data_IF_224767807435
#
_entry.id   IF_224767807435
#
_cell.length_a   1.000
_cell.length_b   1.000
_cell.length_c   1.000
_cell.angle_alpha   90.00
_cell.angle_beta   90.00
_cell.angle_gamma   90.00
#
_symmetry.space_group_name_H-M   'P 1'
#
loop_
_entity.id
_entity.type
_entity.pdbx_description
1 polymer ?
#
# COMPACT_ATOMS: atom_id res chain seq x y z
N UNK A 1 58.31 -36.72 8.18
CA UNK A 1 56.24 -36.84 8.74
C UNK A 1 56.20 -35.43 7.84
N UNK A 2 55.83 -35.72 6.79
CA UNK A 2 54.74 -36.03 6.55
C UNK A 2 53.61 -35.03 6.94
N UNK A 3 52.71 -34.40 6.03
CA UNK A 3 51.78 -35.07 4.56
C UNK A 3 52.03 -33.69 3.46
N UNK A 4 52.05 -33.49 2.42
CA UNK A 4 51.72 -32.13 1.67
C UNK A 4 49.94 -32.95 1.09
N UNK A 5 48.73 -32.46 0.95
CA UNK A 5 47.54 -32.52 0.56
C UNK A 5 47.20 -31.29 -0.19
N UNK A 6 47.55 -30.82 -1.02
CA UNK A 6 46.21 -31.30 -2.17
C UNK A 6 45.22 -30.10 -2.63
N UNK A 7 45.26 -29.79 -3.50
CA UNK A 7 44.18 -28.41 -4.20
C UNK A 7 42.67 -28.69 -4.40
N UNK A 8 42.00 -27.37 -4.98
CA UNK A 8 41.01 -27.02 -6.23
C UNK A 8 40.01 -26.17 -5.57
N UNK A 9 40.29 -24.76 -5.80
CA UNK A 9 39.91 -24.40 -7.47
C UNK A 9 37.95 -24.64 -7.42
N UNK A 10 37.40 -23.69 -7.37
CA UNK A 10 35.97 -23.14 -7.69
C UNK A 10 34.84 -23.47 -6.65
N UNK A 11 34.26 -22.42 -6.08
CA UNK A 11 33.26 -21.69 -5.71
C UNK A 11 33.25 -20.47 -6.30
N UNK A 12 32.81 -20.49 -7.82
CA UNK A 12 31.85 -20.04 -8.18
C UNK A 12 30.67 -19.87 -7.57
N UNK A 13 30.04 -18.69 -6.71
CA UNK A 13 28.55 -19.10 -6.64
C UNK A 13 28.12 -17.94 -6.13
N UNK A 14 27.20 -16.95 -7.04
CA UNK A 14 26.99 -16.23 -7.27
C UNK A 14 26.00 -15.16 -5.50
N UNK A 15 26.90 -14.29 -4.64
CA UNK A 15 25.84 -13.30 -4.03
C UNK A 15 25.61 -12.30 -4.89
N UNK A 16 24.26 -12.57 -5.36
CA UNK A 16 23.23 -11.98 -6.02
C UNK A 16 21.88 -12.38 -5.90
N UNK A 17 21.46 -11.71 -4.62
CA UNK A 17 20.52 -12.31 -4.33
C UNK A 17 19.82 -11.50 -2.96
N UNK A 18 19.62 -9.89 -3.27
CA UNK A 18 18.20 -10.02 -2.26
C UNK A 18 18.43 -8.34 -3.00
N UNK A 19 18.12 -8.50 -4.34
CA UNK A 19 16.63 -8.02 -4.88
C UNK A 19 17.05 -6.18 -5.09
N UNK A 20 17.76 -5.22 -5.93
CA UNK A 20 17.50 -4.05 -5.94
C UNK A 20 16.15 -4.30 -7.05
N UNK A 21 15.46 -4.93 -6.70
CA UNK A 21 13.59 -5.26 -7.31
C UNK A 21 12.81 -4.58 -7.00
N UNK A 22 12.71 -3.85 -5.50
CA UNK A 22 12.14 -3.46 -4.53
C UNK A 22 12.21 -1.85 -5.30
N UNK A 23 12.65 -1.43 -6.28
CA UNK A 23 12.45 -0.23 -6.77
C UNK A 23 12.46 -0.33 -8.58
N UNK A 24 12.42 -1.00 -8.91
CA UNK A 24 11.97 -1.47 -10.65
C UNK A 24 10.73 -1.46 -10.72
N UNK A 25 9.41 -0.86 -10.10
CA UNK A 25 8.24 -0.58 -10.09
C UNK A 25 7.73 0.68 -11.17
N UNK A 26 6.85 0.35 -12.30
CA UNK A 26 6.48 1.69 -13.17
C UNK A 26 6.26 2.62 -12.17
N UNK A 27 5.71 2.32 -10.78
CA UNK A 27 5.03 3.32 -9.72
C UNK A 27 4.66 3.07 -8.52
N UNK A 28 4.46 3.44 -7.55
CA UNK A 28 3.69 2.92 -6.17
C UNK A 28 2.32 3.61 -5.76
N UNK A 29 1.63 3.05 -6.05
CA UNK A 29 0.17 3.01 -5.43
C UNK A 29 -0.22 3.19 -4.09
N UNK A 30 0.18 4.31 -3.20
CA UNK A 30 -0.17 4.63 -1.74
C UNK A 30 -1.77 4.83 -1.52
N UNK A 31 -2.44 3.35 -0.87
CA UNK A 31 -3.78 3.60 -1.19
C UNK A 31 -4.68 3.40 0.55
N UNK A 32 -5.59 4.58 0.15
CA UNK A 32 -6.29 4.02 1.63
C UNK A 32 -7.17 2.69 2.19
N UNK A 33 -7.72 2.66 2.75
CA UNK A 33 -8.38 1.29 3.10
C UNK A 33 -9.39 1.70 3.34
N UNK A 34 -10.17 2.69 4.84
CA UNK A 34 -11.38 2.64 5.37
C UNK A 34 -12.19 3.93 4.51
N UNK A 35 -12.72 3.94 3.71
CA UNK A 35 -13.49 4.18 2.69
C UNK A 35 -12.97 4.77 1.35
N UNK A 36 -11.85 3.73 1.27
CA UNK A 36 -11.41 3.70 -0.33
C UNK A 36 -11.82 2.28 -0.86
N UNK A 37 -10.85 1.14 0.16
CA UNK A 37 -10.86 -0.34 -0.34
C UNK A 37 -12.49 -0.62 0.01
N UNK A 38 -13.10 0.05 1.26
CA UNK A 38 -14.41 -1.05 2.14
C UNK A 38 -14.89 0.51 2.19
N UNK A 39 -16.29 0.19 2.76
CA UNK A 39 -17.13 0.88 3.52
C UNK A 39 -16.09 1.50 4.84
N UNK A 40 -16.64 2.63 5.07
CA UNK A 40 -16.60 3.14 6.51
C UNK A 40 -17.01 2.16 7.28
N UNK A 41 -16.42 1.30 8.34
CA UNK A 41 -16.84 0.74 9.33
C UNK A 41 -18.67 1.50 10.38
N UNK A 42 -19.77 0.80 10.55
CA UNK A 42 -20.26 1.03 11.38
C UNK A 42 -20.31 0.85 12.94
N UNK A 43 -20.76 1.39 13.65
CA UNK A 43 -20.78 1.35 15.22
C UNK A 43 -20.62 0.07 15.39
N UNK A 44 -21.83 -0.79 14.89
CA UNK A 44 -22.47 -2.01 15.20
C UNK A 44 -21.37 -3.53 14.60
N UNK A 45 -20.73 -2.86 13.69
CA UNK A 45 -20.21 -3.93 12.54
C UNK A 45 -18.69 -4.68 13.02
N UNK A 46 -18.77 -5.81 13.02
CA UNK A 46 -17.03 -6.12 12.91
C UNK A 46 -16.56 -5.65 11.23
N UNK A 47 -15.33 -5.12 11.75
CA UNK A 47 -14.22 -5.06 10.58
C UNK A 47 -14.38 -6.23 9.70
N UNK A 48 -14.26 -7.30 10.12
CA UNK A 48 -13.96 -8.89 9.27
C UNK A 48 -15.15 -9.26 8.69
N UNK A 49 -16.23 -8.67 8.99
CA UNK A 49 -17.23 -8.44 7.94
C UNK A 49 -17.78 -7.98 6.74
N UNK A 50 -16.89 -6.80 7.17
CA UNK A 50 -16.73 -5.49 5.68
C UNK A 50 -16.17 -6.36 4.24
N UNK A 51 -17.15 -5.90 3.44
CA UNK A 51 -16.67 -6.23 2.53
C UNK A 51 -16.20 -4.69 1.37
N UNK A 52 -15.52 -5.22 0.24
CA UNK A 52 -15.01 -4.46 -0.58
C UNK A 52 -15.52 -4.35 -1.77
N UNK A 53 -14.62 -2.93 -1.59
CA UNK A 53 -15.40 -2.29 -3.32
C UNK A 53 -14.93 -3.63 -4.46
N UNK A 54 -15.88 -4.21 -5.48
CA UNK A 54 -14.91 -5.06 -6.08
C UNK A 54 -13.86 -4.25 -6.99
N UNK A 55 -14.50 -3.67 -7.80
CA UNK A 55 -14.14 -2.47 -8.87
C UNK A 55 -12.87 -1.98 -8.39
N UNK A 56 -12.55 -1.44 -7.12
CA UNK A 56 -11.30 -1.04 -6.47
C UNK A 56 -10.47 -2.40 -6.95
N UNK A 57 -10.41 -3.37 -6.43
CA UNK A 57 -9.67 -4.42 -5.92
C UNK A 57 -9.15 -4.67 -7.74
N UNK A 58 -10.08 -5.21 -8.34
CA UNK A 58 -9.82 -5.54 -9.76
C UNK A 58 -9.13 -4.09 -10.47
N UNK A 59 -9.22 -2.80 -10.00
CA UNK A 59 -8.24 -2.19 -10.45
C UNK A 59 -7.18 -1.98 -9.95
N UNK A 60 -6.63 -2.13 -8.86
CA UNK A 60 -5.44 -2.39 -7.81
C UNK A 60 -4.82 -3.87 -8.76
N UNK A 61 -5.74 -4.92 -9.12
CA UNK A 61 -4.84 -5.93 -9.49
C UNK A 61 -4.45 -5.56 -11.28
N UNK A 62 -5.36 -4.64 -11.88
CA UNK A 62 -4.75 -4.16 -12.71
C UNK A 62 -3.58 -3.46 -13.09
N UNK A 63 -3.82 -2.34 -12.18
CA UNK A 63 -2.37 -1.54 -11.88
C UNK A 63 -0.99 -2.81 -11.64
N UNK A 64 -1.30 -3.60 -10.31
CA UNK A 64 -0.24 -4.21 -10.15
C UNK A 64 0.22 -4.87 -11.43
N UNK A 65 -0.49 -5.87 -12.25
CA UNK A 65 -0.19 -6.21 -13.59
C UNK A 65 0.66 -5.74 -14.64
N UNK A 66 0.69 -4.24 -14.30
CA UNK A 66 1.36 -3.68 -15.13
C UNK A 66 2.85 -2.95 -14.30
N UNK A 67 2.99 -3.57 -13.36
CA UNK A 67 4.39 -3.36 -12.56
C UNK A 67 4.34 -2.36 -11.40
N UNK A 68 3.00 -2.24 -11.20
CA UNK A 68 3.04 -0.41 -10.21
C UNK A 68 3.29 -2.08 -8.63
N UNK A 69 4.01 -0.84 -7.82
CA UNK A 69 3.89 -1.68 -6.21
C UNK A 69 2.12 -1.07 -5.62
N UNK A 70 1.83 -2.01 -4.95
CA UNK A 70 0.69 -1.32 -4.09
C UNK A 70 0.86 -1.29 -2.44
N UNK A 71 0.83 -0.24 -2.04
CA UNK A 71 1.56 0.36 -0.69
C UNK A 71 -0.24 0.40 0.12
N UNK A 72 -0.37 -0.43 0.95
CA UNK A 72 -1.89 0.02 2.07
C UNK A 72 -1.58 1.06 2.38
N UNK A 73 -1.83 2.50 2.91
CA UNK A 73 -1.54 2.78 4.06
C UNK A 73 -2.88 3.67 4.72
N UNK A 74 -2.98 3.01 5.72
CA UNK A 74 -4.12 3.35 6.96
C UNK A 74 -3.89 3.99 8.27
N UNK A 75 -5.17 4.76 8.73
CA UNK A 75 -5.38 5.44 9.78
C UNK A 75 -6.36 4.44 10.32
N UNK A 76 -6.52 3.44 10.42
CA UNK A 76 -7.06 2.67 11.03
C UNK A 76 -6.70 2.14 12.66
N UNK A 77 -7.67 3.11 13.63
CA UNK A 77 -7.68 3.16 14.79
C UNK A 77 -6.76 4.12 15.17
N UNK A 78 -6.05 4.78 14.49
CA UNK A 78 -4.93 5.97 14.98
C UNK A 78 -5.45 6.85 16.03
N UNK A 79 -6.88 7.57 16.20
CA UNK A 79 -7.75 7.70 16.61
C UNK A 79 -8.06 6.95 18.07
N UNK A 80 -8.69 6.21 17.95
CA UNK A 80 -8.57 4.85 19.44
C UNK A 80 -7.40 4.66 20.32
N UNK A 81 -6.22 4.59 19.41
CA UNK A 81 -4.75 4.42 20.15
C UNK A 81 -4.15 5.79 20.59
N UNK A 82 -4.81 7.11 20.12
CA UNK A 82 -4.18 8.09 20.24
C UNK A 82 -2.70 8.32 19.39
N UNK A 83 -2.57 7.37 18.35
CA UNK A 83 -1.62 7.39 17.32
C UNK A 83 -0.69 6.25 18.08
N UNK A 84 -0.70 5.28 18.88
CA UNK A 84 0.20 4.62 19.49
C UNK A 84 -0.18 3.23 18.56
N UNK A 85 1.17 2.97 17.81
CA UNK A 85 1.74 2.01 17.09
C UNK A 85 1.60 0.78 17.71
N UNK A 86 2.33 0.78 18.74
CA UNK A 86 2.65 -0.23 19.22
C UNK A 86 1.10 -1.00 19.49
N UNK A 87 0.24 -0.23 20.16
CA UNK A 87 -1.23 -1.05 19.87
C UNK A 87 -2.11 -1.39 18.80
N UNK A 88 -1.63 -0.43 17.70
CA UNK A 88 -2.36 -0.85 16.59
C UNK A 88 -1.31 -2.34 16.21
N UNK A 89 -0.38 -2.31 16.50
CA UNK A 89 0.44 -3.32 15.72
C UNK A 89 -0.45 -4.81 16.47
N UNK A 90 -0.68 -4.54 18.10
CA UNK A 90 -1.15 -5.68 18.63
C UNK A 90 -2.84 -5.90 18.45
N UNK A 91 -3.14 -4.71 17.92
CA UNK A 91 -5.06 -5.28 17.77
C UNK A 91 -5.67 -5.06 16.88
N UNK A 92 -4.97 -4.21 16.07
CA UNK A 92 -5.46 -3.55 15.16
C UNK A 92 -5.04 -4.64 13.50
N UNK A 93 -3.67 -4.61 13.50
CA UNK A 93 -3.26 -5.67 12.08
C UNK A 93 -3.59 -6.74 11.93
N UNK A 94 -3.37 -7.69 13.42
CA UNK A 94 -4.13 -8.94 12.70
C UNK A 94 -5.62 -9.03 12.56
N UNK A 95 -6.65 -8.31 12.82
CA UNK A 95 -7.80 -8.13 11.95
C UNK A 95 -7.76 -7.74 10.85
N UNK A 96 -6.74 -6.70 10.01
CA UNK A 96 -6.93 -6.09 8.91
C UNK A 96 -5.88 -7.11 8.42
N UNK A 97 -4.65 -8.33 8.66
CA UNK A 97 -4.20 -9.14 7.68
C UNK A 97 -5.49 -10.12 7.47
N UNK A 98 -5.95 -10.48 8.67
CA UNK A 98 -6.80 -11.41 8.54
C UNK A 98 -8.07 -11.17 7.13
N UNK A 99 -8.47 -9.88 7.27
CA UNK A 99 -9.69 -9.36 6.07
C UNK A 99 -8.86 -9.25 5.05
N UNK A 100 -7.40 -8.70 4.64
CA UNK A 100 -6.64 -8.07 3.61
C UNK A 100 -6.74 -9.74 3.33
N UNK A 101 -6.50 -11.14 3.35
CA UNK A 101 -6.66 -12.46 3.17
C UNK A 101 -7.70 -12.98 2.62
N UNK A 102 -8.50 -13.31 3.52
CA UNK A 102 -10.22 -13.45 3.60
C UNK A 102 -10.53 -13.27 2.00
N UNK A 103 -10.25 -11.68 1.43
CA UNK A 103 -10.18 -10.80 0.43
C UNK A 103 -9.60 -11.11 -0.63
N UNK A 104 -8.64 -11.70 -0.72
CA UNK A 104 -7.54 -11.81 -1.44
C UNK A 104 -7.00 -10.03 -2.29
N UNK A 105 -6.84 -9.31 -1.11
CA UNK A 105 -6.80 -7.65 -1.24
C UNK A 105 -5.09 -7.61 -2.10
N UNK A 106 -5.05 -7.21 -3.01
CA UNK A 106 -3.12 -7.63 -3.45
C UNK A 106 -2.51 -6.35 -2.80
N UNK A 107 -1.50 -6.58 -2.74
CA UNK A 107 -0.88 -5.55 -2.06
C UNK A 107 0.97 -5.81 -2.00
N UNK A 108 1.63 -5.36 -1.54
CA UNK A 108 3.29 -5.63 -0.95
C UNK A 108 3.39 -5.22 -0.33
N UNK A 109 3.10 -3.90 0.11
CA UNK A 109 3.35 -3.23 1.41
C UNK A 109 2.33 -2.77 2.32
N UNK A 110 2.45 -2.74 3.15
CA UNK A 110 1.13 -2.79 4.24
C UNK A 110 1.93 -1.56 5.87
N UNK A 111 1.75 -0.41 5.46
CA UNK A 111 1.73 0.87 6.67
C UNK A 111 0.92 1.30 7.21
N UNK A 112 0.83 0.86 8.73
CA UNK A 112 -0.09 1.37 9.49
C UNK A 112 0.64 3.03 9.97
N UNK A 113 0.17 4.06 10.77
CA UNK A 113 0.58 5.31 10.83
C UNK A 113 -0.14 6.44 10.33
N UNK A 114 -1.34 6.25 9.52
CA UNK A 114 -1.45 7.50 8.39
C UNK A 114 -2.13 8.57 9.57
N UNK A 115 -1.59 10.12 9.44
CA UNK A 115 -2.64 10.56 10.38
C UNK A 115 -3.76 10.94 10.24
N UNK A 116 -4.50 10.75 10.99
CA UNK A 116 -6.14 11.04 11.68
C UNK A 116 -6.39 12.21 11.18
N UNK A 117 -6.97 12.96 10.55
CA UNK A 117 -7.04 14.33 9.89
C UNK A 117 -8.44 15.16 10.55
N UNK A 118 -8.43 13.97 11.89
CA UNK A 118 -10.14 14.30 12.27
C UNK A 118 -11.35 14.54 11.94
N UNK A 119 -11.92 14.89 12.89
CA UNK A 119 -13.74 14.65 12.01
C UNK A 119 -14.08 15.46 10.39
N UNK A 120 -12.87 17.08 10.93
CA UNK A 120 -13.35 18.24 10.16
C UNK A 120 -12.10 18.37 9.15
N UNK A 121 -10.89 17.79 9.15
CA UNK A 121 -10.02 17.57 8.24
C UNK A 121 -10.17 16.85 6.86
N UNK A 122 -9.01 17.22 6.31
CA UNK A 122 -8.73 16.00 4.98
C UNK A 122 -7.41 16.58 4.46
N UNK A 123 -6.47 15.81 3.75
CA UNK A 123 -5.66 15.41 2.95
C UNK A 123 -5.11 16.89 2.03
N UNK A 124 -4.55 16.92 1.78
CA UNK A 124 -3.93 18.06 0.83
C UNK A 124 -3.05 17.78 -0.07
N UNK A 125 -2.82 17.44 -1.06
CA UNK A 125 -1.45 16.59 -1.52
C UNK A 125 -1.82 17.06 -3.21
N UNK A 126 -1.17 17.34 -4.15
CA UNK A 126 -1.34 17.29 -5.61
C UNK A 126 -0.60 16.26 -6.30
N UNK A 127 -0.33 15.00 -5.50
CA UNK A 127 -0.56 13.75 -6.41
C UNK A 127 -2.08 12.42 -5.74
N UNK A 128 -2.88 13.20 -5.15
CA UNK A 128 -3.33 12.42 -4.56
C UNK A 128 -4.68 12.56 -5.60
N UNK A 129 -5.35 11.04 -6.26
CA UNK A 129 -6.69 10.75 -6.69
C UNK A 129 -7.74 10.31 -5.48
N UNK A 130 -8.80 10.70 -5.79
CA UNK A 130 -10.10 10.26 -4.84
C UNK A 130 -10.54 9.45 -5.46
N UNK A 131 -11.25 8.14 -4.55
CA UNK A 131 -11.72 6.83 -4.78
C UNK A 131 -12.67 6.71 -6.19
N UNK A 132 -13.43 7.67 -6.32
CA UNK A 132 -14.11 7.82 -7.21
C UNK A 132 -13.79 8.37 -8.60
N UNK A 133 -12.34 9.30 -8.70
CA UNK A 133 -11.94 9.21 -9.93
C UNK A 133 -10.75 8.29 -10.21
N UNK A 134 -9.98 7.39 -9.61
CA UNK A 134 -9.18 6.27 -9.32
C UNK A 134 -10.06 5.12 -10.52
N UNK A 135 -11.81 5.45 -9.91
CA UNK A 135 -12.36 3.99 -10.74
C UNK A 135 -12.72 4.71 -11.95
N UNK A 136 -12.74 5.52 -12.37
CA UNK A 136 -13.79 6.51 -13.19
C UNK A 136 -12.62 6.71 -14.32
N UNK A 137 -11.05 7.09 -14.26
CA UNK A 137 -10.52 7.97 -14.90
C UNK A 137 -9.35 7.00 -15.54
N UNK A 138 -8.70 6.86 -16.58
CA UNK A 138 -7.50 6.08 -16.82
C UNK A 138 -6.08 6.82 -16.66
N UNK A 139 -5.04 5.94 -16.72
CA UNK A 139 -3.95 6.65 -16.49
C UNK A 139 -3.55 8.11 -16.83
N UNK A 140 -3.98 8.29 -17.99
CA UNK A 140 -3.43 9.35 -18.91
C UNK A 140 -4.38 10.33 -18.38
N UNK A 141 -5.67 10.30 -18.37
CA UNK A 141 -6.45 11.53 -17.69
C UNK A 141 -6.09 11.56 -16.49
N UNK A 142 -5.97 10.43 -15.40
CA UNK A 142 -5.03 10.72 -13.83
C UNK A 142 -4.34 11.89 -14.18
N UNK A 143 -3.43 11.17 -15.19
CA UNK A 143 -1.73 12.45 -15.19
C UNK A 143 -2.28 13.91 -15.47
N UNK A 144 -3.54 13.74 -16.34
CA UNK A 144 -3.62 15.07 -16.98
C UNK A 144 -4.35 16.35 -15.95
N UNK A 145 -5.14 15.17 -15.17
CA UNK A 145 -6.21 15.84 -14.03
C UNK A 145 -4.85 16.27 -12.65
N UNK A 146 -3.92 15.45 -12.18
CA UNK A 146 -3.14 16.18 -11.62
C UNK A 146 -2.30 17.47 -12.26
N UNK A 147 -1.75 16.95 -13.15
CA UNK A 147 -1.35 18.43 -13.94
C UNK A 147 -2.38 19.77 -13.44
N UNK A 148 -3.41 19.30 -14.33
CA UNK A 148 -4.31 20.66 -14.21
C UNK A 148 -4.16 21.32 -12.72
N UNK A 149 -4.20 20.55 -11.58
CA UNK A 149 -4.29 20.92 -10.24
C UNK A 149 -3.06 21.39 -9.59
N UNK A 150 -2.06 20.73 -9.84
CA UNK A 150 -1.00 21.78 -9.66
C UNK A 150 -0.67 23.19 -9.68
N UNK A 151 -0.71 23.83 -8.79
CA UNK A 151 -0.12 25.18 -8.63
C UNK A 151 1.10 25.91 -9.88
N UNK A 152 0.66 26.86 -10.78
CA UNK A 152 1.74 27.10 -11.55
C UNK A 152 3.10 27.57 -10.08
N UNK A 153 4.48 27.25 -10.57
CA UNK A 153 5.55 28.10 -10.50
C UNK A 153 5.36 29.87 -10.51
N UNK A 154 5.99 29.95 -9.28
CA UNK A 154 5.82 31.52 -9.29
C UNK A 154 7.53 31.65 -9.49
N UNK A 155 7.29 32.80 -10.58
CA UNK A 155 8.50 33.32 -11.42
C UNK A 155 9.30 34.31 -10.12
#
# INVERSE_FOLDING_TARGET
MTNKLRTNSDVAGGSALLDDALIDGDGTLVVDIDGTLCPIKGKEESYADLIPYSDMVEKLRAYQAKGFNILLFTARNMNTHKGNLGRINKFTAPVLIEWLAKWDIPYDELMFGKPWPQKKGFYIDDRTIRPREFLELNSDEIEALLERDRLPEQG
#
